data_IF_875014867838
#
_entry.id   IF_875014867838
#
_cell.length_a   1.000
_cell.length_b   1.000
_cell.length_c   1.000
_cell.angle_alpha   90.00
_cell.angle_beta   90.00
_cell.angle_gamma   90.00
#
_symmetry.space_group_name_H-M   'P 1'
#
loop_
_entity.id
_entity.type
_entity.pdbx_description
1 polymer ?
#
# COMPACT_ATOMS: atom_id res chain seq x y z
N UNK A 1 4.63 0.75 3.45
CA UNK A 1 3.52 1.40 4.06
C UNK A 1 3.11 1.29 5.14
N UNK A 2 2.92 2.37 6.19
CA UNK A 2 2.42 2.34 7.21
C UNK A 2 1.00 2.24 7.10
N UNK A 3 0.27 2.16 8.64
CA UNK A 3 -0.90 2.58 8.98
C UNK A 3 -1.67 2.57 10.17
N UNK A 4 -2.04 4.18 9.83
CA UNK A 4 -2.87 4.71 11.25
C UNK A 4 -4.22 4.13 11.17
N UNK A 5 -5.09 3.49 12.24
CA UNK A 5 -6.39 3.83 12.32
C UNK A 5 -6.60 4.51 13.42
N UNK A 6 -8.59 4.89 13.48
CA UNK A 6 -8.76 5.33 14.43
C UNK A 6 -10.44 4.83 14.16
N UNK A 7 -10.83 5.35 15.30
CA UNK A 7 -12.52 4.83 15.62
C UNK A 7 -13.48 5.77 14.83
N UNK A 8 -14.01 5.71 14.08
CA UNK A 8 -15.21 6.22 13.30
C UNK A 8 -15.75 7.65 14.08
N UNK A 9 -16.17 7.50 15.38
CA UNK A 9 -16.04 8.27 16.43
C UNK A 9 -15.78 8.60 17.26
N UNK A 10 -14.18 8.69 17.18
CA UNK A 10 -13.17 9.67 18.58
C UNK A 10 -12.75 10.77 17.36
N UNK A 11 -12.09 11.65 18.35
CA UNK A 11 -12.31 13.07 17.91
C UNK A 11 -10.37 12.75 16.84
N UNK A 12 -10.74 13.04 15.56
CA UNK A 12 -9.41 12.91 15.30
C UNK A 12 -7.65 13.87 15.15
N UNK A 13 -8.50 14.96 15.80
CA UNK A 13 -7.48 15.90 16.26
C UNK A 13 -6.53 15.30 17.55
N UNK A 14 -6.91 13.85 18.38
CA UNK A 14 -6.72 14.08 19.31
C UNK A 14 -5.63 12.87 19.02
N UNK A 15 -4.00 12.75 19.06
CA UNK A 15 -3.53 11.68 18.84
C UNK A 15 -3.32 10.37 19.41
N UNK A 16 -3.50 10.75 20.41
CA UNK A 16 -4.41 9.32 21.61
C UNK A 16 -5.42 8.59 20.78
N UNK A 17 -6.01 9.08 19.86
CA UNK A 17 -7.06 8.04 19.49
C UNK A 17 -6.25 7.55 18.18
N UNK A 18 -5.36 7.36 17.64
CA UNK A 18 -4.90 7.11 16.63
C UNK A 18 -4.15 5.95 16.74
N UNK A 19 -3.99 4.44 16.27
CA UNK A 19 -3.23 3.68 16.57
C UNK A 19 -2.64 3.29 15.59
N UNK A 20 -1.07 2.91 15.72
CA UNK A 20 0.19 2.87 14.83
C UNK A 20 0.33 1.30 14.32
N UNK A 21 0.30 0.59 13.44
CA UNK A 21 0.67 -0.30 13.10
C UNK A 21 2.09 -0.59 13.23
N UNK A 22 2.26 -1.59 14.23
CA UNK A 22 3.46 -1.99 14.97
C UNK A 22 4.85 -2.61 13.73
N UNK A 23 4.23 -3.07 12.59
CA UNK A 23 4.66 -3.39 11.29
C UNK A 23 4.08 -2.56 9.85
N UNK A 24 4.78 -2.95 9.25
CA UNK A 24 4.54 -2.43 7.72
C UNK A 24 3.53 -3.65 7.04
N UNK A 25 2.56 -2.99 6.68
CA UNK A 25 1.27 -3.74 5.98
C UNK A 25 1.48 -3.66 4.75
N UNK A 26 2.39 -3.47 4.02
CA UNK A 26 2.84 -3.59 2.44
C UNK A 26 3.88 -3.30 2.22
N UNK A 27 5.08 -4.42 1.86
CA UNK A 27 6.66 -4.11 1.65
C UNK A 27 6.85 -4.71 0.28
N UNK A 28 8.29 -4.25 -0.44
CA UNK A 28 8.82 -4.66 -0.94
C UNK A 28 8.82 -6.13 -1.16
N UNK A 29 9.02 -6.98 -2.43
CA UNK A 29 8.61 -8.43 -2.73
C UNK A 29 9.91 -8.80 -3.64
N UNK A 30 10.79 -9.44 -3.02
CA UNK A 30 11.98 -10.17 -4.24
C UNK A 30 11.20 -11.13 -5.17
N UNK A 31 10.73 -11.99 -4.87
CA UNK A 31 9.84 -13.23 -4.94
C UNK A 31 8.92 -12.67 -6.49
N UNK A 32 8.42 -11.25 -6.16
CA UNK A 32 7.57 -10.92 -7.37
C UNK A 32 8.28 -9.47 -8.20
N UNK A 33 9.41 -9.50 -7.92
CA UNK A 33 10.19 -8.43 -8.52
C UNK A 33 9.76 -6.96 -8.45
N UNK A 34 9.31 -6.40 -7.03
CA UNK A 34 8.35 -5.46 -6.91
C UNK A 34 9.29 -4.68 -5.97
N UNK A 35 10.04 -3.66 -5.91
CA UNK A 35 10.53 -2.64 -5.58
C UNK A 35 10.69 -1.39 -5.37
N UNK A 36 10.16 -0.64 -4.02
CA UNK A 36 9.27 0.46 -3.75
C UNK A 36 8.08 0.51 -3.06
N UNK A 37 8.16 1.99 -2.73
CA UNK A 37 6.58 1.88 -2.13
C UNK A 37 6.34 3.16 -1.79
N UNK A 38 5.09 3.66 -2.81
CA UNK A 38 4.02 4.87 -2.29
C UNK A 38 3.02 4.55 -2.94
N UNK A 39 1.81 4.66 -1.72
CA UNK A 39 0.42 4.26 -2.09
C UNK A 39 -0.07 5.29 -1.77
N UNK A 40 -1.78 5.08 -2.65
CA UNK A 40 -2.82 5.23 -2.49
C UNK A 40 -4.10 4.97 -2.76
N UNK A 41 -4.70 4.38 -1.49
CA UNK A 41 -6.04 4.04 -2.07
C UNK A 41 -7.29 4.86 -2.63
N UNK A 42 -8.08 4.11 -3.50
CA UNK A 42 -8.95 5.14 -3.97
C UNK A 42 -9.93 4.14 -3.93
N UNK A 43 -11.11 4.44 -2.95
CA UNK A 43 -12.18 4.45 -2.73
C UNK A 43 -12.82 3.51 -3.81
N UNK A 44 -14.22 2.43 -4.03
CA UNK A 44 -14.69 2.35 -5.41
C UNK A 44 -16.23 3.32 -5.20
N UNK A 45 -16.96 2.61 -6.02
CA UNK A 45 -18.36 2.52 -6.23
C UNK A 45 -18.71 1.99 -5.43
N UNK A 46 -20.43 2.32 -5.29
CA UNK A 46 -21.41 1.17 -4.54
C UNK A 46 -21.57 0.09 -4.73
N UNK A 47 -20.82 -1.13 -5.25
CA UNK A 47 -20.93 -2.43 -5.68
C UNK A 47 -19.85 -2.90 -6.47
N UNK A 48 -18.53 -2.33 -5.63
CA UNK A 48 -16.95 -2.84 -6.11
C UNK A 48 -16.28 -3.08 -5.12
N UNK A 49 -15.09 -3.74 -5.11
CA UNK A 49 -14.23 -4.14 -4.29
C UNK A 49 -13.49 -3.15 -4.21
N UNK A 50 -12.69 -2.46 -2.81
CA UNK A 50 -11.30 -1.26 -3.15
C UNK A 50 -10.08 -2.05 -3.62
N UNK A 51 -9.62 -0.87 -3.96
CA UNK A 51 -8.52 -1.04 -4.83
C UNK A 51 -7.21 -0.26 -4.24
N UNK A 52 -6.03 -0.64 -3.88
CA UNK A 52 -4.57 -0.20 -3.90
C UNK A 52 -3.67 0.46 -5.10
N UNK A 53 -3.85 1.34 -5.30
CA UNK A 53 -2.82 1.73 -6.21
C UNK A 53 -1.60 2.07 -5.78
N UNK A 54 -0.63 1.71 -6.44
CA UNK A 54 0.37 2.12 -5.47
C UNK A 54 2.07 2.27 -6.49
N UNK A 55 3.17 2.46 -6.39
CA UNK A 55 4.01 2.83 -7.59
C UNK A 55 5.37 1.43 -6.78
N UNK A 56 6.09 0.92 -7.98
CA UNK A 56 7.02 -0.15 -7.40
C UNK A 56 7.84 0.10 -8.67
N UNK A 57 9.37 -0.37 -8.84
CA UNK A 57 10.00 -1.11 -9.72
C UNK A 57 10.53 -2.37 -9.64
N UNK A 58 10.96 -2.74 -10.73
CA UNK A 58 11.09 -4.30 -10.92
C UNK A 58 12.46 -4.69 -10.47
N UNK A 59 13.30 -3.80 -10.01
CA UNK A 59 14.27 -3.98 -9.97
C UNK A 59 15.13 -3.05 -8.84
N UNK A 60 16.58 -3.57 -8.13
CA UNK A 60 17.01 -3.23 -6.61
C UNK A 60 18.05 -2.29 -7.17
N UNK A 61 18.58 -2.25 -7.55
CA UNK A 61 19.93 -0.97 -8.31
C UNK A 61 19.47 0.50 -8.86
N UNK A 62 19.84 0.89 -7.94
CA UNK A 62 19.38 2.23 -9.09
C UNK A 62 20.82 2.82 -8.79
N UNK A 63 21.02 3.54 -10.38
CA UNK A 63 22.49 4.52 -10.46
C UNK A 63 21.84 5.77 -10.46
N UNK A 64 22.49 6.62 -10.32
CA UNK A 64 22.56 7.88 -9.72
C UNK A 64 21.51 8.11 -8.49
N UNK A 65 20.68 9.57 -8.72
CA UNK A 65 19.52 9.52 -7.76
C UNK A 65 18.01 9.25 -8.10
N UNK A 66 17.61 8.66 -7.17
CA UNK A 66 16.02 7.83 -7.62
C UNK A 66 15.19 8.78 -7.87
N UNK A 67 14.99 10.27 -7.82
CA UNK A 67 14.22 10.80 -8.08
C UNK A 67 13.94 11.10 -9.45
N UNK A 68 15.24 11.09 -10.28
CA UNK A 68 15.41 11.26 -11.56
C UNK A 68 15.36 9.88 -12.31
N UNK A 69 15.14 8.64 -11.86
CA UNK A 69 15.37 7.16 -12.55
C UNK A 69 13.20 7.14 -12.61
N UNK A 70 13.09 6.97 -13.93
CA UNK A 70 11.54 7.28 -14.60
C UNK A 70 11.30 5.90 -14.40
N UNK A 71 11.54 4.74 -13.81
CA UNK A 71 10.65 3.50 -14.02
C UNK A 71 9.92 3.03 -12.66
N UNK A 72 9.71 3.82 -12.35
CA UNK A 72 8.36 3.70 -11.17
C UNK A 72 7.02 3.79 -11.94
N UNK A 73 6.46 2.39 -11.59
CA UNK A 73 5.37 1.95 -12.45
C UNK A 73 4.20 2.04 -11.36
N UNK A 74 3.20 2.88 -12.13
CA UNK A 74 2.04 2.66 -11.61
C UNK A 74 1.37 1.03 -11.32
N UNK A 75 1.01 0.70 -10.22
CA UNK A 75 0.22 -1.03 -9.90
C UNK A 75 -0.93 -0.93 -9.29
N UNK A 76 -2.01 -2.18 -9.57
CA UNK A 76 -2.92 -1.97 -8.62
C UNK A 76 -3.37 -3.27 -8.20
N UNK A 77 -3.87 -3.05 -7.08
CA UNK A 77 -4.28 -4.61 -6.49
C UNK A 77 -5.30 -4.47 -5.88
N UNK A 78 -6.57 -5.28 -5.15
CA UNK A 78 -7.51 -5.31 -4.79
C UNK A 78 -6.80 -5.43 -3.60
N UNK A 79 -7.58 -4.89 -2.46
CA UNK A 79 -8.00 -4.90 -1.01
C UNK A 79 -8.48 -5.64 -0.16
N UNK A 80 -7.94 -6.99 0.59
CA UNK A 80 -8.93 -7.49 0.99
C UNK A 80 -9.44 -7.34 2.37
N UNK A 81 -10.56 -7.55 2.99
CA UNK A 81 -10.68 -7.14 4.40
C UNK A 81 -10.86 -8.55 5.13
N UNK A 82 -10.13 -8.62 6.52
CA UNK A 82 -10.58 -9.17 7.33
C UNK A 82 -12.06 -9.36 8.09
N UNK A 83 -11.78 -10.53 8.53
CA UNK A 83 -13.23 -10.33 9.80
C UNK A 83 -13.58 -9.68 10.56
N UNK A 84 -12.38 -9.06 11.26
CA UNK A 84 -12.41 -7.93 12.12
C UNK A 84 -12.15 -6.19 11.51
N UNK A 85 -12.63 -6.16 9.97
CA UNK A 85 -12.84 -5.07 9.16
C UNK A 85 -11.53 -4.13 9.12
N UNK A 86 -10.21 -5.73 9.42
CA UNK A 86 -8.82 -4.80 8.85
C UNK A 86 -8.56 -4.81 7.59
N UNK A 87 -7.61 -3.72 6.69
CA UNK A 87 -7.14 -4.55 5.08
C UNK A 87 -6.12 -4.99 5.26
N UNK A 88 -6.21 -6.30 4.91
CA UNK A 88 -5.19 -6.99 4.32
C UNK A 88 -4.67 -6.79 3.06
N UNK A 89 -3.22 -6.07 2.54
CA UNK A 89 -2.78 -5.62 1.54
C UNK A 89 -1.90 -6.61 0.56
N UNK A 90 -1.52 -7.49 1.69
CA UNK A 90 -0.85 -8.86 1.27
C UNK A 90 0.65 -8.42 0.88
N UNK A 91 0.86 -9.51 -0.17
CA UNK A 91 2.25 -9.03 -0.89
C UNK A 91 1.74 -7.88 -2.32
N UNK A 92 2.77 -7.27 -3.13
CA UNK A 92 2.72 -6.76 -4.30
C UNK A 92 2.86 -8.41 -5.27
N UNK A 93 1.55 -8.16 -5.88
CA UNK A 93 1.72 -8.97 -6.98
C UNK A 93 3.29 -9.26 -7.92
N UNK A 94 3.71 -10.55 -8.84
CA UNK A 94 4.12 -10.79 -9.91
C UNK A 94 3.73 -10.08 -10.93
N UNK A 95 4.49 -9.36 -11.86
CA UNK A 95 4.29 -8.80 -13.03
C UNK A 95 3.31 -9.93 -14.08
N UNK A 96 2.39 -9.22 -14.76
CA UNK A 96 1.87 -10.10 -15.60
C UNK A 96 2.62 -10.48 -16.89
N UNK A 97 2.46 -11.89 -17.72
CA UNK A 97 2.57 -11.38 -19.23
C UNK A 97 1.94 -10.82 -20.35
#
# INVERSE_FOLDING_TARGET
MGLLWIDIHADPQNPANWHKSPRPVFTPAMKTASMGQGTTALPKPPEGDDVLVYHARNYTEIEGDPLYDPNRHTRLKLIRWTKNGMPDFGIPPADTV
#
